data_IF_386277691102
#
_entry.id   IF_386277691102
#
_cell.length_a   1.000
_cell.length_b   1.000
_cell.length_c   1.000
_cell.angle_alpha   90.00
_cell.angle_beta   90.00
_cell.angle_gamma   90.00
#
_symmetry.space_group_name_H-M   'P 1'
#
loop_
_entity.id
_entity.type
_entity.pdbx_description
1 polymer ?
#
# COMPACT_ATOMS: atom_id res chain seq x y z
N UNK A 1 -17.56 28.74 -1.62
CA UNK A 1 -17.69 27.09 -1.90
C UNK A 1 -16.51 26.61 -1.84
N UNK A 2 -15.48 25.60 -0.97
CA UNK A 2 -13.75 25.87 -1.39
C UNK A 2 -14.15 24.37 -2.29
N UNK A 3 -13.21 24.60 -3.67
CA UNK A 3 -13.79 23.88 -4.75
C UNK A 3 -13.11 22.22 -4.02
N UNK A 4 -13.41 21.41 -5.56
CA UNK A 4 -12.77 20.36 -5.18
C UNK A 4 -11.31 19.99 -5.47
N UNK A 5 -10.53 20.25 -4.47
CA UNK A 5 -8.93 20.09 -4.12
C UNK A 5 -8.34 19.18 -5.77
N UNK A 6 -7.95 19.06 -6.74
CA UNK A 6 -7.89 18.10 -7.30
C UNK A 6 -6.39 18.52 -7.32
N UNK A 7 -5.39 17.11 -6.98
CA UNK A 7 -4.48 16.59 -7.08
C UNK A 7 -3.68 15.79 -7.85
N UNK A 8 -2.91 16.03 -8.45
CA UNK A 8 -1.45 15.44 -9.54
C UNK A 8 -1.11 14.20 -8.40
N UNK A 9 -1.12 12.79 -9.02
CA UNK A 9 -0.68 11.41 -8.11
C UNK A 9 0.26 11.10 -9.34
N UNK A 10 1.91 11.92 -8.65
CA UNK A 10 3.30 11.34 -9.15
C UNK A 10 3.36 9.69 -9.02
N UNK A 11 4.10 8.88 -9.69
CA UNK A 11 4.01 7.77 -9.84
C UNK A 11 5.34 7.29 -10.68
N UNK A 12 6.15 6.78 -9.80
CA UNK A 12 8.02 6.72 -10.60
C UNK A 12 6.97 5.61 -12.04
N UNK A 13 8.10 5.87 -13.10
CA UNK A 13 8.22 4.70 -14.05
C UNK A 13 8.51 3.33 -13.44
N UNK A 14 8.01 2.20 -13.81
CA UNK A 14 8.80 0.59 -13.33
C UNK A 14 8.57 0.62 -11.99
N UNK A 15 7.85 1.13 -11.14
CA UNK A 15 7.33 0.89 -9.67
C UNK A 15 5.77 0.21 -10.08
N UNK A 16 5.30 -0.68 -10.31
CA UNK A 16 4.17 -1.71 -10.89
C UNK A 16 3.09 -1.48 -9.38
N UNK A 17 3.66 -1.57 -8.26
CA UNK A 17 3.20 -1.97 -6.99
C UNK A 17 2.53 -0.37 -6.70
N UNK A 18 3.32 0.74 -6.65
CA UNK A 18 2.73 2.23 -6.39
C UNK A 18 1.62 2.75 -7.44
N UNK A 19 2.05 2.11 -8.50
CA UNK A 19 1.32 2.57 -9.61
C UNK A 19 -0.29 1.92 -9.95
N UNK A 20 -0.07 0.38 -9.12
CA UNK A 20 -1.47 -0.44 -8.60
C UNK A 20 -2.30 0.68 -7.23
N UNK A 21 -1.30 1.02 -6.57
CA UNK A 21 -1.90 2.03 -5.39
C UNK A 21 -2.51 3.11 -6.08
N UNK A 22 -1.72 3.90 -6.36
CA UNK A 22 -2.21 4.80 -7.06
C UNK A 22 -3.81 4.34 -7.77
N UNK A 23 -4.20 4.10 -8.59
CA UNK A 23 -5.34 3.36 -8.99
C UNK A 23 -5.97 3.18 -8.17
N UNK A 24 -5.77 2.78 -6.82
CA UNK A 24 -6.47 2.06 -5.52
C UNK A 24 -6.77 3.44 -5.31
N UNK A 25 -6.59 4.81 -4.82
CA UNK A 25 -6.93 5.43 -4.18
C UNK A 25 -7.43 6.46 -5.33
N UNK A 26 -7.17 6.51 -6.54
CA UNK A 26 -8.27 7.00 -7.52
C UNK A 26 -9.47 6.47 -7.36
N UNK A 27 -9.87 4.99 -7.15
CA UNK A 27 -10.82 4.31 -6.98
C UNK A 27 -11.63 4.77 -5.64
N UNK A 28 -11.00 5.01 -4.62
CA UNK A 28 -11.69 5.34 -3.26
C UNK A 28 -11.76 6.65 -3.35
N UNK A 29 -11.62 7.31 -4.30
CA UNK A 29 -11.52 9.42 -3.83
C UNK A 29 -12.65 9.54 -4.77
N UNK A 30 -13.16 8.76 -5.75
CA UNK A 30 -14.09 8.61 -7.08
C UNK A 30 -15.38 8.18 -6.08
N UNK A 31 -15.31 7.39 -5.06
CA UNK A 31 -16.43 6.63 -3.82
C UNK A 31 -17.19 7.42 -3.17
N UNK A 32 -18.35 7.59 -2.82
CA UNK A 32 -19.25 8.65 -1.99
C UNK A 32 -18.54 8.53 -0.92
N UNK A 33 -18.04 10.18 -0.26
CA UNK A 33 -17.50 9.73 0.93
C UNK A 33 -19.08 9.08 2.25
N UNK A 34 -18.22 8.27 3.37
CA UNK A 34 -19.72 7.73 3.98
C UNK A 34 -20.79 8.70 5.04
N UNK A 35 -21.66 8.72 4.86
CA UNK A 35 -22.55 9.48 5.43
C UNK A 35 -22.38 10.14 6.66
N UNK A 36 -21.60 9.29 7.84
CA UNK A 36 -21.29 9.54 9.17
C UNK A 36 -19.67 10.92 8.71
N UNK A 37 -19.11 10.74 7.59
CA UNK A 37 -17.51 11.49 7.39
C UNK A 37 -18.11 13.23 7.39
N UNK A 38 -17.65 13.76 8.53
CA UNK A 38 -17.50 15.12 8.18
C UNK A 38 -16.66 15.72 7.53
N UNK A 39 -15.88 14.90 6.99
CA UNK A 39 -15.59 15.30 5.39
C UNK A 39 -16.08 15.96 4.15
N UNK A 40 -15.92 17.08 3.58
CA UNK A 40 -16.58 18.14 2.09
C UNK A 40 -16.49 17.30 1.31
N UNK A 41 -16.15 15.56 1.30
CA UNK A 41 -15.70 14.68 -0.34
C UNK A 41 -14.22 14.51 0.34
N UNK A 42 -13.52 13.63 -1.17
CA UNK A 42 -12.46 13.68 -1.56
C UNK A 42 -11.97 14.22 -2.74
N UNK A 43 -10.79 14.54 -2.68
CA UNK A 43 -10.19 14.95 -3.71
C UNK A 43 -10.05 14.64 -5.01
N UNK A 44 -10.09 15.04 -6.79
CA UNK A 44 -10.04 14.62 -7.60
C UNK A 44 -8.81 14.09 -7.31
N UNK A 45 -8.54 12.67 -8.02
CA UNK A 45 -6.93 12.27 -8.18
C UNK A 45 -6.77 11.98 -9.83
N UNK A 46 -6.00 12.46 -10.16
CA UNK A 46 -4.69 11.90 -11.82
C UNK A 46 -3.46 11.41 -11.56
N UNK A 47 -4.16 10.57 -12.22
CA UNK A 47 -2.37 9.85 -12.17
C UNK A 47 -1.75 10.33 -13.12
N UNK A 48 -0.31 10.45 -13.02
CA UNK A 48 0.82 10.75 -13.83
C UNK A 48 2.28 9.50 -13.48
N UNK A 49 2.70 8.71 -14.85
CA UNK A 49 3.66 8.16 -14.81
C UNK A 49 5.07 9.45 -14.97
N UNK A 50 5.68 9.03 -14.22
CA UNK A 50 7.30 10.12 -14.38
C UNK A 50 8.62 8.93 -14.22
N UNK A 51 9.47 9.19 -15.17
CA UNK A 51 10.71 8.90 -14.98
C UNK A 51 11.87 9.22 -14.54
N UNK A 52 12.81 8.57 -13.83
CA UNK A 52 13.51 8.83 -12.53
C UNK A 52 14.40 9.44 -12.85
N UNK A 53 15.12 8.66 -14.00
CA UNK A 53 16.33 9.29 -14.84
C UNK A 53 16.33 10.68 -15.57
N UNK A 54 15.02 11.30 -15.40
CA UNK A 54 14.39 12.50 -16.45
C UNK A 54 13.23 12.99 -15.51
N UNK A 55 12.82 13.22 -14.73
CA UNK A 55 11.56 13.33 -14.05
C UNK A 55 10.71 14.64 -14.86
N UNK A 56 9.75 14.62 -15.80
CA UNK A 56 9.30 15.62 -16.43
C UNK A 56 7.57 15.47 -15.83
N UNK A 57 7.19 16.48 -14.70
CA UNK A 57 5.71 16.31 -14.37
C UNK A 57 5.08 17.34 -15.41
N UNK A 58 3.30 16.97 -15.57
CA UNK A 58 2.82 17.82 -16.34
C UNK A 58 2.75 19.62 -15.93
N UNK A 59 2.78 20.60 -16.57
CA UNK A 59 2.83 21.67 -16.12
C UNK A 59 1.06 22.50 -16.16
N UNK A 60 0.55 22.19 -15.39
CA UNK A 60 -0.95 22.30 -14.92
C UNK A 60 -1.43 22.74 -14.34
N UNK A 61 -2.19 24.01 -14.10
CA UNK A 61 -2.40 24.69 -13.11
C UNK A 61 -3.72 24.40 -12.75
N UNK A 62 -4.52 23.39 -12.95
CA UNK A 62 -5.49 23.15 -12.58
C UNK A 62 -5.53 22.03 -11.38
N UNK A 63 -4.50 22.10 -11.27
CA UNK A 63 -4.42 20.88 -9.90
C UNK A 63 -3.72 21.67 -8.76
N UNK A 64 -3.87 21.58 -7.31
CA UNK A 64 -3.70 21.83 -6.58
C UNK A 64 -2.68 22.25 -5.28
N UNK A 65 -1.65 20.84 -6.32
CA UNK A 65 -0.43 20.18 -5.87
C UNK A 65 -0.32 18.88 -5.95
N UNK A 66 0.34 17.82 -5.85
CA UNK A 66 1.07 16.56 -6.16
C UNK A 66 0.76 16.22 -4.94
N UNK A 67 0.93 14.62 -5.24
CA UNK A 67 1.31 13.50 -4.40
C UNK A 67 1.92 12.24 -4.81
N UNK A 68 3.04 12.33 -3.92
CA UNK A 68 3.90 11.43 -4.70
C UNK A 68 3.62 9.82 -4.33
N UNK A 69 4.09 8.62 -5.00
CA UNK A 69 3.07 7.30 -4.51
C UNK A 69 4.85 6.49 -5.09
N UNK A 70 5.33 5.73 -4.26
CA UNK A 70 6.14 5.00 -4.28
C UNK A 70 5.94 3.61 -3.26
N UNK A 71 6.81 2.21 -3.99
CA UNK A 71 7.11 1.49 -2.90
C UNK A 71 8.25 1.54 -2.24
N UNK A 72 7.83 0.86 -1.09
CA UNK A 72 9.28 0.61 -0.30
C UNK A 72 10.43 -0.19 -1.00
N UNK A 73 11.98 0.60 -1.02
CA UNK A 73 13.05 -0.13 -1.23
C UNK A 73 13.49 -0.34 -2.59
N UNK A 74 12.31 0.54 -3.46
CA UNK A 74 12.44 0.47 -5.04
C UNK A 74 13.49 1.77 -5.41
N UNK A 75 13.47 3.04 -4.65
CA UNK A 75 14.00 4.04 -4.87
C UNK A 75 15.11 4.32 -3.76
N UNK A 76 16.10 5.79 -4.15
CA UNK A 76 16.99 6.42 -3.68
C UNK A 76 16.30 7.38 -3.11
N UNK A 77 17.47 8.18 -2.18
CA UNK A 77 16.83 9.39 -1.76
C UNK A 77 17.22 10.51 -2.88
N UNK A 78 18.36 10.48 -3.61
CA UNK A 78 18.35 11.21 -4.46
C UNK A 78 17.33 11.21 -5.66
N UNK A 79 16.64 10.15 -6.36
CA UNK A 79 15.68 10.09 -7.03
C UNK A 79 14.20 10.88 -6.62
N UNK A 80 14.25 10.20 -5.34
CA UNK A 80 12.59 11.10 -4.67
C UNK A 80 13.13 12.55 -4.79
N UNK A 81 14.19 13.26 -4.44
CA UNK A 81 14.41 14.95 -4.53
C UNK A 81 14.66 15.10 -5.67
N UNK A 82 14.85 14.37 -6.94
CA UNK A 82 14.60 14.89 -8.32
C UNK A 82 13.08 15.03 -8.94
N UNK A 83 12.29 13.70 -8.15
CA UNK A 83 11.21 13.93 -8.49
C UNK A 83 10.51 14.97 -7.60
N UNK A 84 10.58 15.33 -6.87
CA UNK A 84 10.31 16.24 -5.98
C UNK A 84 10.42 17.97 -6.46
N UNK A 85 11.83 18.29 -7.32
CA UNK A 85 12.42 19.25 -7.59
C UNK A 85 11.19 19.32 -9.11
N UNK A 86 11.33 18.05 -10.04
CA UNK A 86 10.33 18.36 -10.57
C UNK A 86 8.84 18.85 -11.03
N UNK A 87 8.46 18.39 -9.57
CA UNK A 87 6.87 18.78 -9.16
C UNK A 87 7.23 20.23 -8.75
N UNK A 88 8.11 20.71 -8.10
CA UNK A 88 8.34 22.34 -7.99
C UNK A 88 8.58 23.30 -9.15
N UNK A 89 9.12 22.83 -10.20
CA UNK A 89 9.60 23.32 -11.45
C UNK A 89 8.10 23.70 -12.39
N UNK A 90 7.70 21.85 -12.13
CA UNK A 90 5.76 22.46 -12.72
C UNK A 90 4.82 22.90 -11.77
N UNK A 91 5.44 24.03 -11.06
CA UNK A 91 4.19 24.61 -10.33
C UNK A 91 3.58 23.57 -9.26
N UNK A 92 3.75 22.09 -9.12
CA UNK A 92 3.29 21.32 -7.95
C UNK A 92 3.73 21.36 -6.90
N UNK A 93 3.41 21.96 -5.43
CA UNK A 93 3.57 21.95 -4.56
C UNK A 93 3.68 20.54 -4.03
N UNK A 94 4.69 20.00 -3.73
CA UNK A 94 4.46 18.30 -2.69
C UNK A 94 3.57 18.44 -1.79
N UNK A 95 2.23 17.86 -1.47
CA UNK A 95 1.45 18.10 -0.35
C UNK A 95 1.61 17.02 0.57
N UNK A 96 2.07 15.41 0.14
CA UNK A 96 2.50 14.41 0.39
C UNK A 96 3.11 13.46 -0.25
N UNK A 97 3.38 12.61 0.42
CA UNK A 97 4.09 11.12 0.23
C UNK A 97 3.83 9.78 0.62
N UNK A 98 3.14 8.98 -0.79
CA UNK A 98 2.53 7.93 0.07
C UNK A 98 3.78 6.84 -0.16
N UNK A 99 3.98 5.87 0.87
CA UNK A 99 4.59 4.57 1.09
C UNK A 99 4.22 3.25 0.41
N UNK A 100 4.32 2.41 -0.21
CA UNK A 100 3.26 1.08 -0.36
C UNK A 100 3.88 0.22 -0.40
N UNK A 101 3.54 -1.01 0.20
CA UNK A 101 4.20 -2.48 0.10
C UNK A 101 3.21 -3.27 0.06
N UNK A 102 3.77 -4.39 -0.60
CA UNK A 102 3.12 -5.59 -0.54
C UNK A 102 3.01 -6.58 0.65
N UNK A 103 1.54 -6.27 1.30
CA UNK A 103 1.51 -7.44 2.66
C UNK A 103 1.08 -9.06 1.82
N UNK A 104 1.79 -9.86 2.28
CA UNK A 104 1.71 -11.15 1.94
C UNK A 104 0.81 -11.99 2.28
N UNK A 105 -0.18 -11.85 1.98
CA UNK A 105 -1.46 -12.61 2.36
C UNK A 105 -1.21 -13.98 2.94
N UNK A 106 -1.28 -14.30 4.57
CA UNK A 106 -1.41 -15.31 4.85
C UNK A 106 -2.14 -16.53 3.71
N UNK A 107 -1.73 -17.89 3.45
CA UNK A 107 -2.53 -18.68 2.81
C UNK A 107 -3.42 -18.86 3.82
N UNK A 108 -5.03 -18.93 3.87
CA UNK A 108 -5.64 -19.41 4.47
C UNK A 108 -5.86 -21.17 4.47
N UNK A 109 -5.88 -21.35 5.64
CA UNK A 109 -5.54 -22.58 5.88
C UNK A 109 -6.15 -23.66 5.64
N UNK A 110 -6.36 -23.85 4.16
CA UNK A 110 -7.52 -24.99 3.80
C UNK A 110 -7.22 -26.41 5.35
N UNK A 111 -8.69 -26.24 5.63
CA UNK A 111 -8.77 -27.34 6.84
C UNK A 111 -8.37 -28.81 6.58
N UNK A 112 -7.53 -28.81 7.65
CA UNK A 112 -6.49 -29.91 7.61
C UNK A 112 -7.80 -31.54 6.39
N UNK A 113 -6.71 -32.52 5.80
CA UNK A 113 -7.49 -33.61 5.20
C UNK A 113 -8.13 -34.39 6.81
N UNK A 114 -8.41 -35.32 6.30
CA UNK A 114 -9.51 -35.87 7.57
C UNK A 114 -8.44 -36.24 8.59
N UNK A 115 -8.57 -35.72 9.85
CA UNK A 115 -7.04 -37.20 10.36
C UNK A 115 -7.33 -38.49 10.63
N UNK A 116 -6.94 -39.44 9.64
CA UNK A 116 -6.84 -40.51 10.02
C UNK A 116 -6.69 -41.42 11.13
N UNK A 117 -7.63 -41.72 11.48
CA UNK A 117 -7.73 -41.86 13.11
C UNK A 117 -6.44 -43.06 13.44
N UNK A 118 -5.76 -42.71 13.70
CA UNK A 118 -4.43 -43.51 14.73
C UNK A 118 -5.09 -43.91 15.46
N UNK A 119 -5.55 -44.84 16.59
CA UNK A 119 -5.92 -45.14 17.61
C UNK A 119 -4.78 -45.51 18.62
N UNK A 120 -4.45 -44.61 19.20
CA UNK A 120 -3.43 -44.56 20.11
C UNK A 120 -3.67 -46.18 21.17
N UNK A 121 -2.63 -47.24 20.69
CA UNK A 121 -2.91 -48.46 22.09
C UNK A 121 -2.20 -48.06 23.10
N UNK A 122 -2.90 -47.74 24.35
CA UNK A 122 -2.41 -47.69 25.46
C UNK A 122 -1.55 -49.07 26.30
N UNK A 123 -0.30 -48.75 26.62
CA UNK A 123 0.86 -49.71 27.30
C UNK A 123 0.59 -49.55 28.47
N UNK A 124 -0.43 -50.45 29.26
CA UNK A 124 -0.33 -50.73 30.30
C UNK A 124 1.44 -51.15 30.89
N UNK A 125 1.74 -50.21 31.69
CA UNK A 125 2.78 -50.57 32.90
C UNK A 125 2.34 -51.05 33.85
N UNK A 126 2.50 -52.78 33.93
CA UNK A 126 2.05 -52.90 35.75
C UNK A 126 3.60 -53.35 35.94
N UNK A 127 4.04 -52.67 37.32
CA UNK A 127 5.26 -53.03 38.01
C UNK A 127 5.00 -52.43 39.63
N UNK A 128 5.13 -53.61 40.54
CA UNK A 128 4.49 -53.63 41.70
C UNK A 128 5.80 -53.00 42.93
N UNK A 129 5.41 -53.12 43.98
CA UNK A 129 5.92 -51.98 44.68
C UNK A 129 7.47 -52.76 45.29
N UNK A 130 8.34 -51.46 45.69
CA UNK A 130 9.59 -51.39 46.88
C UNK A 130 9.53 -51.68 47.95
N UNK A 131 10.04 -52.76 48.47
CA UNK A 131 10.19 -52.63 49.68
C UNK A 131 12.37 -52.84 50.33
N UNK A 132 12.14 -52.73 51.72
CA UNK A 132 13.11 -52.34 52.25
C UNK A 132 14.60 -53.02 52.08
N UNK A 133 15.40 -52.88 52.07
CA UNK A 133 16.87 -53.08 53.10
C UNK A 133 17.55 -52.22 54.05
#
# INVERSE_FOLDING_TARGET
MPAPRRLLVVVPDGDEVARRAAGQLVAEAESDPSPASSSRGYPMLRVVGVSVSGPMVPDRDTESGALVVLSVGSRTAEELADVAEACADAGHEVIGTVVVGTVRARPTRSADPPRDAVTPALTVRGHAPGGSA
#
